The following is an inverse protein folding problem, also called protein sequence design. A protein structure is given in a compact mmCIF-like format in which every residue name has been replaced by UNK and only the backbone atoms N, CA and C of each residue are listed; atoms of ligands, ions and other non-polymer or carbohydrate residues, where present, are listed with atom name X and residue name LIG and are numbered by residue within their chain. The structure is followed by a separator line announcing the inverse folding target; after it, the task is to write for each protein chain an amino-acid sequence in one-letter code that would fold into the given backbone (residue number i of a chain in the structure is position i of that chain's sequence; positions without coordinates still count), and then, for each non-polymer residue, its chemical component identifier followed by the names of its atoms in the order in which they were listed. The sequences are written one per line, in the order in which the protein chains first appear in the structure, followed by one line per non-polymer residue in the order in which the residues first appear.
data_IF_024768017757
#
_entry.id   IF_024768017757
#
_cell.length_a   1.000
_cell.length_b   1.000
_cell.length_c   1.000
_cell.angle_alpha   90.00
_cell.angle_beta   90.00
_cell.angle_gamma   90.00
#
_symmetry.space_group_name_H-M   'P 1'
#
loop_
_entity.id
_entity.type
_entity.pdbx_description
1 polymer ?
#
# COMPACT_ATOMS: atom_id res chain seq x y z
N UNK A 1 2.57 3.06 21.18
CA UNK A 1 4.17 2.81 19.89
C UNK A 1 4.44 4.14 19.63
N UNK A 2 5.78 4.63 19.56
CA UNK A 2 6.31 6.03 19.60
C UNK A 2 5.78 6.63 18.60
N UNK A 3 5.45 7.88 17.70
CA UNK A 3 5.28 8.21 16.71
C UNK A 3 5.59 7.97 15.64
N UNK A 4 7.90 8.30 16.07
CA UNK A 4 8.20 8.10 14.88
C UNK A 4 8.68 6.84 14.42
N UNK A 5 8.11 5.70 15.66
CA UNK A 5 8.09 4.03 14.88
C UNK A 5 7.06 3.86 14.34
N UNK A 6 6.20 4.42 14.35
CA UNK A 6 5.00 4.52 13.79
C UNK A 6 5.11 4.56 12.22
N UNK A 7 5.64 5.93 12.31
CA UNK A 7 6.05 7.13 10.97
C UNK A 7 7.00 6.20 9.84
N UNK A 8 8.27 5.38 10.33
CA UNK A 8 8.83 4.65 10.08
C UNK A 8 8.81 3.20 9.57
N UNK A 9 7.24 2.48 10.18
CA UNK A 9 6.90 1.78 9.95
C UNK A 9 5.97 1.68 8.28
N UNK A 10 4.90 2.59 8.91
CA UNK A 10 4.20 3.23 7.52
C UNK A 10 4.64 3.25 6.23
N UNK A 11 6.05 4.05 5.76
CA UNK A 11 6.75 4.34 5.37
C UNK A 11 7.56 3.55 4.46
N UNK A 12 7.96 2.28 5.31
CA UNK A 12 8.72 1.10 5.16
C UNK A 12 7.65 0.50 4.56
N UNK A 13 6.52 -0.09 5.37
CA UNK A 13 5.48 -0.85 4.26
C UNK A 13 4.79 -0.39 2.95
N UNK A 14 4.72 0.72 3.10
CA UNK A 14 4.42 1.39 1.58
C UNK A 14 5.19 1.33 0.33
N UNK A 15 6.75 1.94 0.68
CA UNK A 15 7.59 1.97 0.15
C UNK A 15 7.74 0.15 -0.61
N UNK A 16 7.75 -0.46 0.00
CA UNK A 16 8.06 -1.79 -0.24
C UNK A 16 7.01 -2.80 -0.79
N UNK A 17 5.54 -1.98 -0.91
CA UNK A 17 4.89 -1.82 -1.91
C UNK A 17 5.00 -1.44 -2.91
N UNK A 18 5.31 -0.15 -3.06
CA UNK A 18 5.53 0.21 -4.30
C UNK A 18 6.85 -0.33 -5.16
N UNK A 19 7.68 -0.92 -4.72
CA UNK A 19 9.10 -1.47 -4.93
C UNK A 19 8.47 -3.05 -5.65
N UNK A 20 7.52 -3.51 -5.04
CA UNK A 20 6.68 -5.02 -5.16
C UNK A 20 5.79 -4.68 -6.31
N UNK A 21 5.10 -3.09 -6.69
CA UNK A 21 4.06 -3.25 -7.90
C UNK A 21 5.26 -2.51 -8.83
N UNK A 22 6.58 -2.22 -8.74
CA UNK A 22 7.24 -2.08 -9.65
C UNK A 22 7.78 -3.10 -10.69
N UNK A 23 8.20 -4.31 -10.34
CA UNK A 23 8.10 -5.37 -10.26
C UNK A 23 7.38 -6.14 -10.85
N UNK A 24 6.32 -6.23 -10.39
CA UNK A 24 4.84 -6.91 -10.90
C UNK A 24 4.70 -5.70 -11.80
N UNK A 25 4.67 -4.57 -12.57
CA UNK A 25 4.24 -3.76 -13.37
C UNK A 25 5.09 -4.48 -14.41
N UNK A 26 6.27 -4.44 -13.84
CA UNK A 26 7.13 -5.07 -15.26
C UNK A 26 6.91 -6.42 -15.94
N UNK A 27 6.92 -7.46 -14.98
CA UNK A 27 7.15 -8.61 -15.47
C UNK A 27 5.61 -8.74 -16.21
N UNK A 28 4.80 -7.97 -15.67
CA UNK A 28 3.23 -7.98 -16.43
C UNK A 28 3.40 -7.20 -18.06
N UNK A 29 4.68 -5.95 -18.25
CA UNK A 29 5.34 -5.83 -19.66
C UNK A 29 5.59 -6.80 -20.03
N UNK A 30 6.32 -6.84 -19.76
CA UNK A 30 7.18 -8.39 -20.19
C UNK A 30 6.27 -9.61 -20.58
N UNK A 31 5.44 -10.47 -20.39
CA UNK A 31 4.37 -11.53 -20.43
C UNK A 31 3.67 -10.89 -21.18
N UNK A 32 3.15 -9.81 -21.01
CA UNK A 32 2.14 -9.40 -21.95
C UNK A 32 2.77 -9.10 -23.55
N UNK A 33 3.92 -8.35 -23.89
CA UNK A 33 4.75 -8.67 -24.94
C UNK A 33 5.06 -9.61 -25.70
N UNK A 34 5.16 -10.59 -24.92
CA UNK A 34 5.84 -12.54 -25.00
C UNK A 34 4.61 -13.26 -25.85
N UNK A 35 3.47 -12.21 -25.10
CA UNK A 35 2.20 -13.21 -25.56
C UNK A 35 1.59 -12.71 -26.02
N UNK A 36 1.20 -11.71 -26.92
CA UNK A 36 0.34 -10.55 -27.62
C UNK A 36 1.60 -10.40 -29.07
N UNK A 37 2.50 -10.58 -29.11
CA UNK A 37 3.45 -10.12 -30.40
C UNK A 37 3.07 -8.78 -31.51
N UNK A 38 2.76 -7.83 -30.23
CA UNK A 38 2.45 -6.20 -31.44
C UNK A 38 1.70 -5.14 -30.51
N UNK A 39 3.26 -4.76 -29.98
CA UNK A 39 2.84 -3.52 -29.43
C UNK A 39 3.07 -1.85 -30.05
N UNK A 40 3.54 -2.12 -31.65
CA UNK A 40 3.99 -1.60 -32.47
C UNK A 40 2.78 -0.22 -33.20
N UNK A 41 1.64 -0.68 -32.97
CA UNK A 41 0.76 0.56 -33.54
C UNK A 41 0.13 1.16 -32.07
N UNK A 42 0.47 1.38 -31.22
CA UNK A 42 -0.18 2.45 -30.37
C UNK A 42 1.42 2.78 -29.23
N UNK A 43 2.53 2.57 -29.51
CA UNK A 43 3.84 2.59 -28.85
C UNK A 43 4.63 3.43 -27.92
N UNK A 44 3.94 4.92 -28.17
CA UNK A 44 4.36 5.85 -27.31
C UNK A 44 3.31 6.87 -26.61
N UNK A 45 2.41 6.90 -26.27
CA UNK A 45 1.27 7.74 -25.39
C UNK A 45 0.90 6.89 -24.77
N UNK A 46 0.81 5.10 -24.82
CA UNK A 46 0.77 4.08 -23.88
C UNK A 46 1.82 4.16 -22.89
N UNK A 47 2.91 4.39 -23.19
CA UNK A 47 3.85 4.16 -21.96
C UNK A 47 3.80 5.21 -21.16
N UNK A 48 3.60 6.67 -21.83
CA UNK A 48 3.32 8.00 -20.99
C UNK A 48 2.51 7.74 -19.77
N UNK A 49 1.15 6.94 -20.24
CA UNK A 49 0.29 7.01 -19.07
C UNK A 49 0.47 5.99 -17.63
N UNK A 50 1.25 4.77 -18.43
CA UNK A 50 1.67 4.26 -16.76
C UNK A 50 2.94 4.78 -16.34
N UNK A 51 3.65 5.73 -16.88
CA UNK A 51 4.75 6.59 -15.85
C UNK A 51 4.00 7.14 -15.06
N UNK A 52 3.01 8.02 -15.63
CA UNK A 52 2.17 8.93 -14.91
C UNK A 52 1.43 8.45 -13.80
N UNK A 53 0.77 7.18 -14.13
CA UNK A 53 -0.11 6.62 -12.82
C UNK A 53 0.88 5.80 -11.43
N UNK A 54 2.19 5.57 -11.93
CA UNK A 54 2.83 5.15 -11.44
C UNK A 54 3.85 6.21 -10.45
N UNK A 55 3.79 7.35 -10.73
CA UNK A 55 3.89 8.73 -9.39
C UNK A 55 2.86 9.36 -8.80
N UNK A 56 1.68 8.86 -9.69
CA UNK A 56 0.47 9.39 -8.82
C UNK A 56 0.26 8.54 -7.53
N UNK A 57 0.76 7.09 -8.07
CA UNK A 57 0.52 5.90 -7.02
C UNK A 57 1.69 5.92 -5.43
N UNK A 58 3.23 6.70 -6.45
CA UNK A 58 4.04 6.71 -5.41
C UNK A 58 3.72 8.10 -4.34
N UNK A 59 3.13 9.38 -5.15
CA UNK A 59 2.87 10.47 -4.25
C UNK A 59 1.47 9.74 -3.19
N UNK A 60 0.76 9.30 -3.70
CA UNK A 60 -0.43 8.72 -2.95
C UNK A 60 -0.04 8.27 -1.50
N UNK A 61 0.97 6.62 -2.21
CA UNK A 61 1.29 6.18 -1.14
C UNK A 61 2.18 6.74 -0.30
N UNK A 62 2.81 7.63 -0.14
CA UNK A 62 3.47 8.84 0.01
C UNK A 62 2.26 9.53 1.49
N UNK A 63 1.69 10.16 0.86
CA UNK A 63 0.91 10.79 1.73
C UNK A 63 0.03 10.06 2.72
N UNK A 64 -0.82 8.88 2.00
CA UNK A 64 -1.44 7.69 2.98
C UNK A 64 -0.43 7.20 3.98
N UNK A 65 1.09 7.16 4.21
CA UNK A 65 1.90 6.75 5.08
C UNK A 65 2.50 7.50 6.05
N UNK A 66 1.79 9.42 5.78
CA UNK A 66 1.96 10.25 6.62
C UNK A 66 0.61 10.59 7.14
N UNK A 67 -0.59 10.42 6.80
CA UNK A 67 -1.84 10.72 7.67
C UNK A 67 -1.94 9.08 8.90
N UNK A 68 -2.23 10.05 9.83
CA UNK A 68 -2.60 8.59 10.59
C UNK A 68 -3.77 7.94 10.56
N UNK A 69 -4.72 8.98 10.11
CA UNK A 69 -6.19 8.65 10.14
C UNK A 69 -6.48 7.40 9.35
N UNK A 70 -7.19 6.05 9.48
CA UNK A 70 -7.72 5.22 8.67
C UNK A 70 -8.66 5.43 7.87
N UNK A 71 -9.05 6.05 8.20
CA UNK A 71 -10.52 6.57 7.06
C UNK A 71 -10.50 7.20 6.28
N UNK A 72 -9.32 8.56 6.33
CA UNK A 72 -8.67 9.39 5.07
C UNK A 72 -7.53 8.17 4.83
N UNK A 73 -6.99 7.42 5.03
CA UNK A 73 -6.30 6.65 3.75
C UNK A 73 -6.89 5.85 3.55
N UNK A 74 -8.52 5.13 3.36
CA UNK A 74 -9.13 4.30 2.92
C UNK A 74 -9.94 5.05 1.67
N UNK A 75 -10.24 6.39 1.57
CA UNK A 75 -10.80 8.00 1.29
C UNK A 75 -9.59 7.93 -0.25
N UNK A 76 -8.45 8.40 0.18
CA UNK A 76 -7.26 8.08 -0.61
C UNK A 76 -6.88 7.09 -1.67
N UNK A 77 -7.18 5.96 -1.26
CA UNK A 77 -7.13 5.28 -2.03
C UNK A 77 -7.91 4.59 -3.27
N UNK A 78 -9.75 4.92 -2.08
CA UNK A 78 -10.40 5.06 -3.33
C UNK A 78 -10.16 5.65 -4.26
N UNK A 79 -9.68 7.06 -3.99
CA UNK A 79 -9.98 8.28 -4.89
C UNK A 79 -9.38 7.60 -6.12
N UNK A 80 -7.77 7.53 -5.67
CA UNK A 80 -6.50 6.99 -6.43
C UNK A 80 -7.06 5.81 -7.63
N UNK A 81 -7.70 4.79 -6.52
CA UNK A 81 -8.31 3.97 -7.50
C UNK A 81 -9.65 4.18 -8.36
N UNK A 82 -10.60 4.70 -7.94
CA UNK A 82 -11.55 5.75 -8.70
C UNK A 82 -10.91 6.06 -10.19
N UNK A 83 -10.02 7.44 -9.85
CA UNK A 83 -9.14 7.99 -10.62
C UNK A 83 -8.52 7.35 -11.75
N UNK A 84 -8.46 6.23 -11.69
CA UNK A 84 -7.41 4.91 -12.49
C UNK A 84 -8.94 4.60 -13.38
N UNK A 85 -9.90 4.37 -12.97
CA UNK A 85 -10.60 3.44 -13.75
C UNK A 85 -11.63 4.57 -14.68
N UNK A 86 -12.04 6.22 -13.73
CA UNK A 86 -12.62 6.71 -14.83
C UNK A 86 -11.55 7.84 -15.71
N UNK A 87 -10.58 7.56 -15.46
CA UNK A 87 -9.24 7.85 -16.82
C UNK A 87 -9.12 7.03 -17.67
N UNK A 88 -8.83 5.92 -17.31
CA UNK A 88 -8.56 4.81 -18.12
C UNK A 88 -9.35 3.70 -18.71
N UNK A 89 -10.40 3.48 -17.96
CA UNK A 89 -11.80 2.67 -18.47
C UNK A 89 -12.21 2.66 -19.42
N UNK A 90 -12.36 4.29 -20.38
CA UNK A 90 -13.01 4.52 -21.10
C UNK A 90 -12.74 3.68 -22.65
N UNK A 91 -11.08 4.23 -22.55
CA UNK A 91 -10.05 4.25 -23.58
C UNK A 91 -8.95 2.54 -23.50
N UNK A 92 -9.41 2.10 -22.40
CA UNK A 92 -8.14 0.98 -21.82
C UNK A 92 -8.92 0.31 -20.93
N UNK A 93 -9.79 -0.74 -20.89
CA UNK A 93 -10.47 -1.07 -19.76
C UNK A 93 -8.92 -1.84 -19.16
N UNK A 94 -9.14 -3.34 -19.74
CA UNK A 94 -7.82 -4.07 -19.14
C UNK A 94 -6.51 -3.56 -18.58
N UNK A 95 -5.76 -2.24 -19.11
CA UNK A 95 -5.03 -2.04 -18.30
C UNK A 95 -5.72 -0.83 -17.32
N UNK A 96 -6.91 -0.27 -16.73
CA UNK A 96 -7.76 0.39 -16.05
C UNK A 96 -7.71 -0.80 -14.98
N UNK A 97 -8.49 -1.80 -15.32
CA UNK A 97 -8.23 -3.19 -14.10
C UNK A 97 -6.98 -3.43 -13.54
N UNK A 98 -6.06 -3.44 -14.48
CA UNK A 98 -4.77 -3.88 -13.81
C UNK A 98 -4.52 -3.07 -12.89
N UNK A 99 -4.15 -1.41 -13.53
CA UNK A 99 -3.71 -0.43 -12.53
C UNK A 99 -4.14 -0.22 -11.21
N UNK A 100 -5.53 -0.06 -11.28
CA UNK A 100 -6.40 0.00 -10.07
C UNK A 100 -6.25 -1.30 -9.12
N UNK A 101 -6.64 -2.44 -9.93
CA UNK A 101 -6.53 -3.45 -8.86
C UNK A 101 -4.96 -3.95 -8.20
N UNK A 102 -4.09 -3.83 -9.05
CA UNK A 102 -2.82 -3.78 -8.23
C UNK A 102 -2.12 -3.02 -7.68
N UNK A 103 -2.58 -1.43 -7.96
CA UNK A 103 -1.82 -0.52 -7.09
C UNK A 103 -2.86 -0.55 -5.80
N UNK A 104 -4.33 -0.41 -5.89
CA UNK A 104 -5.29 -0.69 -4.66
C UNK A 104 -4.96 -1.76 -3.95
N UNK A 105 -4.70 -2.96 -4.38
CA UNK A 105 -4.48 -4.05 -3.58
C UNK A 105 -3.03 -3.97 -3.23
N UNK A 106 -1.89 -3.28 -3.62
CA UNK A 106 -0.63 -2.95 -2.90
C UNK A 106 -0.78 -2.21 -1.77
N UNK A 107 -1.56 -1.12 -2.04
CA UNK A 107 -1.59 0.31 -1.42
C UNK A 107 -2.23 -0.44 -0.09
N UNK A 108 -3.71 -0.98 -0.24
CA UNK A 108 -4.64 -1.36 0.77
C UNK A 108 -3.81 -2.70 1.55
N UNK A 109 -3.17 -3.66 1.28
CA UNK A 109 -2.08 -4.44 1.50
C UNK A 109 -1.09 -3.82 3.10
N UNK A 110 -0.53 -2.62 2.35
CA UNK A 110 0.42 -1.93 3.43
C UNK A 110 -0.20 -1.37 4.59
N UNK A 111 -1.81 -0.55 4.29
CA UNK A 111 -2.34 -0.32 5.00
C UNK A 111 -2.50 -1.06 6.60
N UNK A 112 -3.60 -2.11 5.49
CA UNK A 112 -3.56 -3.41 7.09
C UNK A 112 -2.92 -3.88 7.68
N UNK A 113 -1.25 -3.98 6.74
CA UNK A 113 -0.04 -4.73 7.46
C UNK A 113 0.35 -3.55 8.81
N UNK A 114 0.33 -2.51 8.10
CA UNK A 114 0.30 -1.15 9.56
C UNK A 114 -0.69 -1.23 10.53
N UNK A 115 -1.90 -1.42 9.69
CA UNK A 115 -2.87 -1.49 11.32
C UNK A 115 -2.61 -2.58 12.28
N UNK A 116 -2.37 -4.05 11.43
CA UNK A 116 -2.19 -5.34 12.44
C UNK A 116 -1.17 -4.93 13.19
N UNK A 117 -0.06 -4.30 13.07
CA UNK A 117 0.88 -4.04 13.79
C UNK A 117 0.76 -2.95 15.02
N UNK A 118 0.10 -2.23 14.39
CA UNK A 118 -0.63 -0.94 15.37
C UNK A 118 -1.49 -1.81 16.98
N UNK A 119 -2.70 -2.43 16.12
CA UNK A 119 -3.56 -2.78 17.18
C UNK A 119 -2.74 -3.82 17.62
N UNK A 120 -1.86 -4.95 17.49
CA UNK A 120 -1.52 -5.47 18.10
C UNK A 120 -0.60 -5.47 19.33
N UNK A 121 0.37 -4.01 18.64
CA UNK A 121 1.19 -3.68 19.70
C UNK A 121 0.57 -2.47 21.04
N UNK A 122 -1.01 -2.45 20.66
CA UNK A 122 -1.70 -1.57 21.75
C UNK A 122 -2.70 -2.71 22.64
N UNK A 123 -2.68 -3.36 21.87
CA UNK A 123 -3.13 -4.64 22.80
C UNK A 123 -1.88 -5.36 23.88
N UNK A 124 -0.50 -5.31 23.49
CA UNK A 124 0.58 -5.58 24.10
C UNK A 124 0.53 -5.02 25.43
N UNK A 125 0.76 -3.72 25.24
CA UNK A 125 0.92 -2.26 26.07
C UNK A 125 -0.32 -2.54 26.86
N UNK A 126 -1.53 -2.78 26.82
CA UNK A 126 -2.70 -3.30 27.43
C UNK A 126 -2.17 -4.27 28.52
N UNK A 127 -2.63 -5.69 27.98
CA UNK A 127 -1.81 -6.89 28.88
C UNK A 127 -0.98 -6.28 29.44
N UNK A 128 0.72 -5.72 29.24
CA UNK A 128 1.05 -5.78 30.18
C UNK A 128 0.99 -4.65 31.33
N UNK A 129 0.03 -4.25 31.29
CA UNK A 129 -0.38 -2.72 32.56
C UNK A 129 -1.31 -3.31 33.42
N UNK A 130 -2.31 -4.62 33.07
CA UNK A 130 -2.92 -4.97 33.41
C UNK A 130 -2.39 -6.21 34.46
N UNK A 131 -1.45 -6.87 33.60
CA UNK A 131 -0.89 -7.68 34.95
C UNK A 131 -0.30 -6.86 36.09
N UNK A 132 -0.99 -7.09 37.45
CA UNK A 132 -0.37 -6.74 38.42
C UNK A 132 1.17 -7.75 38.74
N UNK A 133 2.29 -6.65 38.95
CA UNK A 133 3.51 -7.47 39.31
C UNK A 133 2.97 -7.97 41.09
N UNK A 134 3.31 -9.74 41.16
CA UNK A 134 3.02 -10.49 42.21
C UNK A 134 3.93 -9.68 43.05
N UNK A 135 3.46 -9.35 44.20
CA UNK A 135 4.08 -9.12 45.52
C UNK A 135 4.12 -10.34 46.25
N UNK A 136 5.36 -11.37 46.32
CA UNK A 136 5.11 -12.32 47.13
C UNK A 136 6.91 -12.49 46.81
N UNK A 137 7.93 -11.19 47.50
CA UNK A 137 9.05 -11.88 48.26
C UNK A 137 8.98 -11.46 49.45
N UNK A 138 8.83 -12.66 50.53
CA UNK A 138 8.39 -12.27 52.18
C UNK A 138 7.92 -13.25 52.51
N UNK A 139 8.73 -14.23 52.32
CA UNK A 139 8.02 -15.51 53.71
C UNK A 139 9.38 -16.48 53.60
N UNK A 140 10.68 -16.14 53.95
CA UNK A 140 11.55 -16.59 54.78
C UNK A 140 11.68 -15.37 56.24
N UNK A 141 10.79 -15.57 57.08
CA UNK A 141 11.03 -15.55 58.51
C UNK A 141 10.84 -16.63 59.37
#
# INVERSE_FOLDING_TARGET
MNKYVRLSLCLFFHALGCVAYAFLNKAVVIGYTALNQGFTSHGVGIGMASYVLFYIFLFVNLVIALVPNLVAKLLLLSVMVGFILLWMLPENPLRALFYGVAQGCVTLLAILATQVIELRWERRTFMRRATPADPVKGANA
#
